data_IF_271804768446
#
_entry.id   IF_271804768446
#
_cell.length_a   1.000
_cell.length_b   1.000
_cell.length_c   1.000
_cell.angle_alpha   90.00
_cell.angle_beta   90.00
_cell.angle_gamma   90.00
#
_symmetry.space_group_name_H-M   'P 1'
#
loop_
_entity.id
_entity.type
_entity.pdbx_description
1 polymer ?
#
# COMPACT_ATOMS: atom_id res chain seq x y z
N UNK A 1 14.00 -10.97 -21.56
CA UNK A 1 14.25 -9.85 -20.30
C UNK A 1 14.18 -10.12 -18.97
N UNK A 2 14.81 -9.64 -18.28
CA UNK A 2 14.31 -10.05 -16.78
C UNK A 2 13.16 -9.41 -16.40
N UNK A 3 12.79 -10.11 -15.23
CA UNK A 3 11.76 -9.18 -14.39
C UNK A 3 12.41 -8.14 -13.53
N UNK A 4 11.55 -6.97 -13.42
CA UNK A 4 11.46 -6.69 -11.98
C UNK A 4 11.12 -6.91 -10.65
N UNK A 5 12.34 -7.10 -9.93
CA UNK A 5 11.78 -7.48 -8.00
C UNK A 5 11.97 -6.50 -7.21
N UNK A 6 10.79 -6.09 -6.87
CA UNK A 6 10.53 -4.71 -5.57
C UNK A 6 10.77 -4.99 -4.46
N UNK A 7 11.58 -5.19 -3.59
CA UNK A 7 11.76 -5.05 -2.39
C UNK A 7 10.89 -4.44 -1.14
N UNK A 8 10.69 -4.59 -0.49
CA UNK A 8 10.24 -3.60 0.69
C UNK A 8 9.38 -4.54 2.35
N UNK A 9 9.42 -3.88 3.19
CA UNK A 9 9.00 -3.98 4.14
C UNK A 9 8.47 -2.81 5.22
N UNK A 10 7.40 -3.92 6.47
CA UNK A 10 6.79 -3.33 6.98
C UNK A 10 7.68 -2.88 8.35
N UNK A 11 7.58 -2.05 9.21
CA UNK A 11 8.24 -2.02 10.71
C UNK A 11 6.49 -1.86 11.58
N UNK A 12 6.81 -2.76 12.59
CA UNK A 12 5.98 -2.14 13.73
C UNK A 12 5.99 -1.08 14.93
N UNK A 13 5.62 -0.62 15.80
CA UNK A 13 5.88 0.55 17.05
C UNK A 13 7.14 -0.81 17.69
N UNK A 14 7.40 -1.66 17.76
CA UNK A 14 8.29 -2.32 18.56
C UNK A 14 9.34 -3.00 17.68
N UNK A 15 9.33 -2.55 16.54
CA UNK A 15 10.48 -2.79 15.50
C UNK A 15 10.70 -3.43 15.03
N UNK A 16 9.84 -5.04 15.38
CA UNK A 16 9.83 -5.94 14.47
C UNK A 16 9.63 -5.83 13.13
N UNK A 17 10.20 -6.39 12.09
CA UNK A 17 9.92 -6.07 10.68
C UNK A 17 9.78 -7.60 9.66
N UNK A 18 8.67 -7.10 8.85
CA UNK A 18 8.02 -8.25 8.21
C UNK A 18 8.46 -7.63 6.36
N UNK A 19 9.38 -8.43 5.64
CA UNK A 19 10.12 -7.99 4.61
C UNK A 19 8.64 -9.05 3.18
N UNK A 20 8.82 -8.28 1.82
CA UNK A 20 7.85 -8.71 1.35
C UNK A 20 8.61 -8.41 -0.28
N UNK A 21 7.93 -9.08 -1.32
CA UNK A 21 8.62 -8.97 -2.37
C UNK A 21 7.66 -8.95 -3.19
N UNK A 22 7.54 -8.18 -4.75
CA UNK A 22 6.93 -7.98 -5.55
C UNK A 22 7.67 -8.18 -6.77
N UNK A 23 7.25 -9.29 -7.80
CA UNK A 23 8.19 -9.51 -9.45
C UNK A 23 7.19 -8.54 -10.48
N UNK A 24 7.08 -8.06 -10.88
CA UNK A 24 6.62 -7.54 -12.33
C UNK A 24 7.52 -8.11 -13.50
N UNK A 25 6.30 -8.08 -14.65
CA UNK A 25 7.24 -8.13 -15.93
C UNK A 25 7.88 -6.63 -16.31
N UNK A 26 8.91 -6.60 -17.21
CA UNK A 26 9.63 -5.58 -17.92
C UNK A 26 9.41 -5.61 -18.71
N UNK A 27 8.32 -5.36 -19.65
CA UNK A 27 7.76 -5.15 -21.16
C UNK A 27 8.68 -4.22 -22.23
N UNK A 28 8.69 -3.26 -21.38
CA UNK A 28 9.58 -2.03 -21.94
C UNK A 28 10.85 -1.84 -21.76
N UNK A 29 11.66 -2.82 -20.93
CA UNK A 29 13.11 -2.99 -20.92
C UNK A 29 14.02 -1.49 -20.13
N UNK A 30 12.84 -1.19 -19.17
CA UNK A 30 13.63 -0.03 -18.35
C UNK A 30 14.37 -0.54 -17.55
N UNK A 31 15.87 0.33 -17.38
CA UNK A 31 17.02 0.15 -16.82
C UNK A 31 16.48 0.52 -15.52
N UNK A 32 16.81 -0.94 -14.17
CA UNK A 32 16.98 -0.18 -13.31
C UNK A 32 17.22 0.94 -12.00
N UNK A 33 18.02 1.47 -12.70
CA UNK A 33 18.09 3.11 -12.26
C UNK A 33 17.42 3.61 -12.19
N UNK A 34 16.66 3.65 -13.49
CA UNK A 34 15.37 4.93 -13.63
C UNK A 34 13.85 3.61 -12.95
N UNK A 35 14.10 2.83 -12.87
CA UNK A 35 13.13 2.47 -11.98
C UNK A 35 13.19 2.88 -10.66
N UNK A 36 14.13 2.80 -10.35
CA UNK A 36 14.67 3.15 -8.78
C UNK A 36 14.56 4.64 -8.33
N UNK A 37 14.79 5.21 -9.50
CA UNK A 37 14.85 6.26 -9.21
C UNK A 37 13.11 7.64 -9.45
N UNK A 38 12.41 6.52 -10.15
CA UNK A 38 11.07 6.65 -10.30
C UNK A 38 10.12 6.34 -9.47
N UNK A 39 11.02 4.93 -8.62
CA UNK A 39 10.16 4.82 -6.98
C UNK A 39 10.75 5.70 -6.22
N UNK A 40 11.65 6.02 -5.76
CA UNK A 40 11.95 7.41 -4.89
C UNK A 40 11.59 8.73 -5.31
N UNK A 41 11.61 8.84 -6.61
CA UNK A 41 10.60 10.52 -6.48
C UNK A 41 9.06 10.36 -6.12
N UNK A 42 8.44 9.13 -6.46
CA UNK A 42 6.97 9.06 -5.68
C UNK A 42 6.96 8.39 -4.43
N UNK A 43 7.96 8.01 -3.25
CA UNK A 43 7.51 7.73 -2.29
C UNK A 43 7.26 9.02 -1.74
N UNK A 44 6.72 8.58 -0.26
CA UNK A 44 7.14 9.80 0.75
C UNK A 44 8.01 9.60 1.41
N UNK A 45 9.02 10.62 1.30
CA UNK A 45 10.35 10.93 1.89
C UNK A 45 11.18 10.12 1.09
N UNK A 46 11.16 9.86 -0.51
CA UNK A 46 11.90 8.99 -0.87
C UNK A 46 12.00 7.74 -0.52
N UNK A 47 11.15 6.97 1.15
CA UNK A 47 11.46 6.16 1.54
C UNK A 47 9.89 5.27 1.99
N UNK A 48 9.42 6.07 2.45
CA UNK A 48 8.16 5.53 2.47
C UNK A 48 6.63 5.28 1.38
N UNK A 49 5.44 4.70 1.96
CA UNK A 49 4.57 4.76 0.68
C UNK A 49 3.25 3.51 2.00
N UNK A 50 2.12 3.62 0.90
CA UNK A 50 1.25 2.98 1.94
C UNK A 50 0.83 1.22 0.72
N UNK A 51 0.61 0.63 0.90
CA UNK A 51 0.60 -1.04 0.39
C UNK A 51 -0.39 -0.63 -0.72
N UNK A 52 -1.60 -0.83 0.43
CA UNK A 52 -3.07 -1.05 -0.12
C UNK A 52 -3.08 -0.17 -1.21
N UNK A 53 -2.46 1.08 -1.08
CA UNK A 53 -2.83 2.58 -1.95
C UNK A 53 -2.11 2.02 -3.72
N UNK A 54 -1.29 1.02 -3.29
CA UNK A 54 -0.09 0.71 -4.68
C UNK A 54 -0.36 -0.62 -4.63
N UNK A 55 -1.72 -1.28 -4.18
CA UNK A 55 -1.90 -3.01 -4.88
C UNK A 55 -0.96 -3.43 -4.34
N UNK A 56 -0.26 -3.48 -3.31
CA UNK A 56 0.71 -4.58 -3.30
C UNK A 56 -0.02 -5.25 -1.84
N UNK A 57 0.84 -5.82 -1.43
CA UNK A 57 0.30 -7.34 -0.05
C UNK A 57 0.73 -6.46 1.31
N UNK A 58 0.31 -6.20 2.04
CA UNK A 58 -0.09 -5.52 3.54
C UNK A 58 1.03 -6.21 4.41
N UNK A 59 2.04 -6.02 5.26
CA UNK A 59 2.94 -6.97 5.53
C UNK A 59 2.60 -7.14 6.87
N UNK A 60 1.75 -6.40 7.55
CA UNK A 60 1.30 -6.87 9.28
C UNK A 60 1.11 -7.72 9.73
N UNK A 61 1.42 -7.60 11.11
CA UNK A 61 1.90 -8.74 12.07
C UNK A 61 0.80 -9.72 12.68
N UNK A 62 -0.39 -9.14 13.31
CA UNK A 62 -1.25 -9.46 13.41
C UNK A 62 -2.38 -8.65 12.59
N UNK A 63 -4.42 -9.22 12.28
CA UNK A 63 -5.57 -8.92 11.65
C UNK A 63 -5.98 -7.20 12.30
N UNK A 64 -5.25 -6.86 13.36
CA UNK A 64 -5.68 -5.64 13.59
C UNK A 64 -4.27 -4.92 14.37
N UNK A 65 -3.52 -3.92 13.73
CA UNK A 65 -2.25 -3.44 14.34
C UNK A 65 -3.28 -2.48 15.25
N UNK A 66 -2.18 -2.68 16.35
CA UNK A 66 -2.30 -1.72 17.56
C UNK A 66 -2.64 -0.56 17.77
N UNK A 67 -2.66 0.65 18.92
CA UNK A 67 -3.22 1.79 18.07
C UNK A 67 -2.14 2.56 17.87
N UNK A 68 -0.86 1.90 18.44
CA UNK A 68 0.20 2.57 18.08
C UNK A 68 1.13 2.35 16.83
N UNK A 69 0.56 1.52 15.55
CA UNK A 69 0.76 0.89 14.40
C UNK A 69 0.38 1.78 13.27
N UNK A 70 0.84 1.89 12.13
CA UNK A 70 1.13 3.00 11.05
C UNK A 70 1.00 2.18 9.94
N UNK A 71 0.06 2.84 8.96
CA UNK A 71 0.10 1.77 7.49
C UNK A 71 1.44 1.61 6.61
N UNK A 72 2.23 2.89 6.88
CA UNK A 72 3.56 3.07 6.08
C UNK A 72 4.39 1.73 5.68
N UNK A 73 4.68 1.59 4.43
CA UNK A 73 5.70 0.38 4.74
C UNK A 73 6.73 1.47 3.87
N UNK A 74 7.97 0.47 4.10
CA UNK A 74 9.59 0.96 3.83
C UNK A 74 10.00 0.41 2.46
N UNK A 75 10.25 1.41 1.54
CA UNK A 75 11.11 0.82 0.03
C UNK A 75 12.01 0.51 1.08
N UNK A 76 13.04 -1.15 0.16
CA UNK A 76 14.34 -1.40 0.54
C UNK A 76 15.46 -1.29 -0.74
N UNK A 77 14.43 -2.12 -1.91
CA UNK A 77 15.27 -2.04 -3.28
C UNK A 77 15.10 -2.48 -4.15
N UNK A 78 15.35 -2.59 -5.19
CA UNK A 78 14.83 -2.86 -6.78
C UNK A 78 15.63 -3.61 -7.17
N UNK A 79 15.61 -4.94 -8.11
CA UNK A 79 16.84 -4.93 -8.97
C UNK A 79 15.92 -5.93 -10.45
N UNK A 80 16.92 -6.22 -11.30
CA UNK A 80 16.44 -7.21 -12.31
C UNK A 80 16.28 -8.79 -11.71
N UNK A 81 15.51 -9.84 -11.96
CA UNK A 81 15.40 -11.03 -11.78
C UNK A 81 14.98 -11.82 -12.98
N UNK A 82 15.70 -13.11 -12.44
CA UNK A 82 15.19 -14.31 -13.72
C UNK A 82 13.84 -14.87 -13.32
N UNK A 83 13.51 -14.87 -11.75
CA UNK A 83 12.02 -14.91 -11.23
C UNK A 83 10.65 -14.75 -12.23
N UNK A 84 9.90 -15.28 -12.12
CA UNK A 84 8.38 -15.38 -12.86
C UNK A 84 7.93 -14.30 -12.42
N UNK A 85 7.42 -13.27 -12.69
CA UNK A 85 6.18 -12.66 -12.16
C UNK A 85 5.32 -13.27 -11.33
N UNK A 86 5.58 -12.61 -10.18
CA UNK A 86 4.75 -12.73 -8.74
C UNK A 86 4.30 -11.52 -8.25
N UNK A 87 3.56 -11.45 -8.25
CA UNK A 87 2.43 -10.46 -7.36
C UNK A 87 1.31 -10.48 -6.43
N UNK A 88 1.95 -10.72 -5.45
CA UNK A 88 1.10 -11.60 -3.86
C UNK A 88 -0.36 -10.44 -3.90
N UNK A 89 -0.21 -9.21 -3.87
CA UNK A 89 -1.57 -8.80 -4.33
C UNK A 89 -2.29 -8.27 -5.77
N UNK A 90 -1.58 -8.45 -6.33
CA UNK A 90 -2.06 -8.92 -8.14
C UNK A 90 -3.19 -9.75 -8.12
N UNK A 91 -3.75 -10.45 -7.12
CA UNK A 91 -5.12 -11.26 -7.47
C UNK A 91 -5.51 -11.31 -6.08
N UNK A 92 -6.88 -10.76 -6.07
CA UNK A 92 -7.71 -11.95 -6.11
C UNK A 92 -9.05 -12.18 -7.10
N UNK A 93 -8.86 -11.25 -8.25
CA UNK A 93 -9.66 -11.65 -9.37
C UNK A 93 -9.69 -12.43 -10.91
N UNK A 94 -8.17 -12.09 -11.37
CA UNK A 94 -7.74 -12.95 -12.73
C UNK A 94 -6.93 -13.07 -13.42
N UNK A 95 -5.68 -13.36 -12.33
CA UNK A 95 -4.24 -13.97 -12.47
C UNK A 95 -3.55 -13.15 -13.92
N UNK A 96 -3.79 -11.60 -13.35
CA UNK A 96 -2.93 -10.32 -14.10
C UNK A 96 -1.59 -10.61 -13.82
N UNK A 97 -0.75 -10.62 -14.37
CA UNK A 97 0.78 -10.01 -14.03
C UNK A 97 0.92 -8.85 -14.62
N UNK A 98 1.02 -8.03 -13.68
CA UNK A 98 1.25 -6.47 -13.67
C UNK A 98 3.07 -6.26 -14.39
N UNK A 99 2.89 -5.15 -14.90
CA UNK A 99 4.39 -4.60 -15.79
C UNK A 99 4.59 -3.75 -14.50
N UNK A 100 6.21 -3.51 -15.01
CA UNK A 100 6.33 -2.42 -14.20
C UNK A 100 6.22 -0.79 -14.52
N UNK A 101 5.89 -0.83 -15.31
CA UNK A 101 5.41 0.52 -15.98
C UNK A 101 4.01 0.62 -15.02
N UNK A 102 3.11 -0.45 -15.38
CA UNK A 102 1.58 -0.06 -14.67
C UNK A 102 1.98 0.14 -13.42
N UNK A 103 2.87 -0.96 -12.28
CA UNK A 103 3.06 -0.49 -11.10
C UNK A 103 3.63 0.64 -10.69
N UNK A 104 4.78 1.68 -11.73
CA UNK A 104 5.17 2.46 -11.79
C UNK A 104 4.27 3.97 -11.90
N UNK A 105 3.16 3.82 -12.19
CA UNK A 105 1.88 4.56 -12.96
C UNK A 105 0.61 4.58 -11.62
N UNK A 106 0.38 3.15 -11.09
CA UNK A 106 0.02 3.28 -9.72
C UNK A 106 0.78 4.23 -8.75
N UNK A 107 1.58 3.83 -8.51
CA UNK A 107 3.05 4.86 -7.36
C UNK A 107 2.22 6.21 -7.07
N UNK A 108 3.35 6.40 -8.40
CA UNK A 108 3.21 7.50 -8.98
C UNK A 108 1.35 8.22 -9.15
N UNK A 109 0.03 7.62 -9.35
CA UNK A 109 -0.77 8.32 -9.09
C UNK A 109 -1.22 8.13 -7.42
N UNK A 110 -0.83 7.52 -7.09
CA UNK A 110 -1.10 7.46 -5.43
C UNK A 110 -0.10 8.67 -4.66
N UNK A 111 1.02 8.67 -4.98
CA UNK A 111 1.87 10.44 -4.97
C UNK A 111 1.12 11.62 -4.65
N UNK A 112 0.87 11.47 -5.99
CA UNK A 112 -0.26 12.47 -6.68
C UNK A 112 -1.44 12.88 -5.96
N UNK A 113 -2.39 12.01 -5.64
CA UNK A 113 -3.01 11.74 -4.64
C UNK A 113 -3.09 12.17 -2.73
N UNK A 114 -2.39 12.53 -2.72
CA UNK A 114 -1.52 12.16 -1.06
C UNK A 114 -1.52 10.99 -0.52
N UNK A 115 -0.64 10.53 0.38
CA UNK A 115 -1.18 8.93 0.92
C UNK A 115 -2.08 9.05 2.21
N UNK A 116 -2.90 8.46 1.71
CA UNK A 116 -4.23 8.54 2.92
C UNK A 116 -3.65 7.29 4.41
N UNK A 117 -3.24 7.89 5.13
CA UNK A 117 -2.63 7.83 6.18
C UNK A 117 -3.34 6.93 7.65
N UNK A 118 -5.06 6.91 6.92
CA UNK A 118 -6.22 6.34 7.45
C UNK A 118 -5.81 4.72 7.29
N UNK A 119 -6.48 4.03 8.51
CA UNK A 119 -5.76 2.54 7.72
C UNK A 119 -6.88 2.13 6.85
N UNK A 120 -6.56 0.86 5.99
CA UNK A 120 -7.46 0.87 4.84
C UNK A 120 -8.45 -0.33 5.66
N UNK A 121 -8.78 -0.53 7.07
CA UNK A 121 -10.03 -0.89 7.85
C UNK A 121 -10.68 0.44 7.92
N UNK A 122 -9.85 1.31 8.01
CA UNK A 122 -10.56 2.69 8.55
C UNK A 122 -11.71 3.41 7.53
N UNK A 123 -11.04 3.12 6.22
CA UNK A 123 -11.82 3.42 5.34
C UNK A 123 -12.73 2.13 4.32
N UNK A 124 -12.51 0.77 4.95
CA UNK A 124 -13.64 -0.29 4.38
C UNK A 124 -14.78 -0.31 5.57
N UNK A 125 -14.53 0.26 6.89
CA UNK A 125 -15.94 0.66 7.87
C UNK A 125 -16.02 1.64 7.19
N UNK A 126 -15.91 2.84 6.98
CA UNK A 126 -16.55 3.89 6.08
C UNK A 126 -17.07 3.62 5.22
N UNK A 127 -16.52 2.88 3.92
CA UNK A 127 -17.51 2.74 2.99
C UNK A 127 -18.61 1.63 3.26
N UNK A 128 -18.59 0.81 4.33
CA UNK A 128 -19.48 -0.29 4.70
C UNK A 128 -20.57 0.54 5.34
N UNK A 129 -20.68 1.56 6.35
CA UNK A 129 -21.30 2.56 6.76
C UNK A 129 -21.96 3.33 5.86
N UNK A 130 -21.28 3.66 4.51
CA UNK A 130 -22.26 5.10 3.88
C UNK A 130 -22.85 3.97 2.74
N UNK A 131 -22.42 2.40 2.61
CA UNK A 131 -23.06 1.95 1.84
C UNK A 131 -24.37 1.26 2.44
N UNK A 132 -24.54 1.35 3.46
CA UNK A 132 -25.34 0.50 4.73
C UNK A 132 -26.04 1.67 5.15
N UNK A 133 -26.24 3.00 4.80
CA UNK A 133 -26.85 4.37 5.17
C UNK A 133 -28.14 4.01 4.19
N UNK A 134 -29.01 3.92 4.91
CA UNK A 134 -30.47 4.23 4.27
C UNK A 134 -30.79 5.54 3.74
N UNK A 135 -30.74 5.18 1.95
CA UNK A 135 -31.05 6.53 1.67
C UNK A 135 -32.53 7.69 1.79
N UNK A 136 -31.92 8.41 2.55
CA UNK A 136 -32.86 8.80 3.10
C UNK A 136 -32.84 9.78 4.24
N UNK A 137 -31.49 9.83 4.95
CA UNK A 137 -31.20 11.26 6.10
C UNK A 137 -29.64 11.84 5.53
N UNK A 138 -29.62 12.67 4.89
CA UNK A 138 -29.09 13.80 5.22
C UNK A 138 -28.96 14.69 6.30
N UNK A 139 -28.75 14.35 7.67
CA UNK A 139 -28.66 14.83 8.65
C UNK A 139 -27.42 14.98 9.12
N UNK A 140 -27.04 16.42 9.31
CA UNK A 140 -25.86 16.78 10.11
C UNK A 140 -25.17 16.31 11.06
N UNK A 141 -23.97 16.09 11.59
CA UNK A 141 -22.81 15.95 12.14
C UNK A 141 -23.33 16.20 13.68
N UNK A 142 -23.11 15.05 14.48
CA UNK A 142 -23.03 15.79 15.96
C UNK A 142 -21.37 14.63 16.23
N UNK A 143 -20.52 16.04 16.88
CA UNK A 143 -19.57 15.75 17.85
C UNK A 143 -19.25 14.66 18.21
N UNK A 144 -18.11 14.01 17.84
CA UNK A 144 -16.98 13.17 18.61
C UNK A 144 -16.62 13.33 20.14
N UNK A 145 -17.39 13.74 20.85
CA UNK A 145 -16.68 14.39 22.39
C UNK A 145 -17.55 13.04 23.40
N UNK A 146 -17.08 12.07 23.79
CA UNK A 146 -17.02 11.84 25.18
C UNK A 146 -16.84 10.52 25.22
N UNK A 147 -15.35 9.62 25.21
CA UNK A 147 -15.10 8.63 26.32
C UNK A 147 -14.43 8.53 26.64
N UNK A 148 -14.26 9.75 28.01
CA UNK A 148 -12.96 9.31 28.85
C UNK A 148 -14.02 9.60 30.14
N UNK A 149 -13.91 7.99 30.60
CA UNK A 149 -14.68 8.34 32.23
C UNK A 149 -14.54 6.18 32.23
N UNK A 150 -13.41 5.75 32.53
CA UNK A 150 -13.20 4.74 33.66
C UNK A 150 -12.40 4.71 34.83
N UNK A 151 -12.11 4.19 35.59
CA UNK A 151 -11.04 4.81 36.44
C UNK A 151 -9.95 3.37 36.63
#
# INVERSE_FOLDING_TARGET
MPNIRFTYMYRDASNYKSHGEAVFTNCTSLGVDEIERRIKAALYDGEYFIAWQVKIEELFFEEMPGDDDHPWHEYAWVEETDRAAFDPAGLIILGHRRDVTEFLTDLEQASKAGWDDRSGEELAALAFYADTAPCGQRTLCPTFAQFKTRR
#
